data_IF_682334623887
#
_entry.id   IF_682334623887
#
_cell.length_a   1.000
_cell.length_b   1.000
_cell.length_c   1.000
_cell.angle_alpha   90.00
_cell.angle_beta   90.00
_cell.angle_gamma   90.00
#
_symmetry.space_group_name_H-M   'P 1'
#
loop_
_entity.id
_entity.type
_entity.pdbx_description
1 polymer ?
#
# COMPACT_ATOMS: atom_id res chain seq x y z
N UNK A 1 4.15 -15.30 -32.58
CA UNK A 1 3.30 -14.50 -32.30
C UNK A 1 3.19 -14.16 -30.93
N UNK A 2 3.68 -12.66 -30.76
CA UNK A 2 3.36 -12.71 -28.81
C UNK A 2 1.91 -12.06 -29.04
N UNK A 3 1.28 -12.81 -27.92
CA UNK A 3 0.34 -12.34 -27.18
C UNK A 3 -0.37 -11.45 -25.99
N UNK A 4 -0.95 -10.71 -25.71
CA UNK A 4 -0.93 -10.33 -24.23
C UNK A 4 -1.40 -11.53 -22.88
N UNK A 5 -1.98 -12.38 -23.45
CA UNK A 5 -1.93 -13.84 -22.57
C UNK A 5 -1.09 -14.58 -22.47
N UNK A 6 0.27 -13.92 -23.63
CA UNK A 6 1.52 -14.42 -23.44
C UNK A 6 2.30 -14.15 -22.35
N UNK A 7 2.32 -12.67 -21.68
CA UNK A 7 2.99 -12.65 -20.64
C UNK A 7 1.89 -13.20 -19.35
N UNK A 8 0.87 -13.40 -18.94
CA UNK A 8 0.73 -14.67 -18.00
C UNK A 8 1.79 -15.57 -17.47
N UNK A 9 2.93 -15.81 -18.35
CA UNK A 9 4.03 -16.65 -17.68
C UNK A 9 5.06 -16.05 -17.73
N UNK A 10 5.00 -14.73 -17.64
CA UNK A 10 5.81 -13.69 -16.82
C UNK A 10 6.34 -13.66 -15.68
N UNK A 11 6.54 -14.55 -14.77
CA UNK A 11 6.56 -13.92 -13.56
C UNK A 11 7.77 -12.97 -12.78
N UNK A 12 7.86 -12.11 -13.65
CA UNK A 12 8.63 -10.83 -13.24
C UNK A 12 8.30 -10.35 -11.63
N UNK A 13 9.13 -10.15 -10.81
CA UNK A 13 9.13 -9.22 -9.64
C UNK A 13 8.53 -9.53 -8.78
N UNK A 14 8.47 -10.85 -8.64
CA UNK A 14 7.67 -11.45 -7.23
C UNK A 14 8.68 -11.73 -6.31
N UNK A 15 8.13 -10.70 -4.94
CA UNK A 15 9.08 -11.20 -3.83
C UNK A 15 8.52 -12.01 -3.33
N UNK A 16 9.62 -12.61 -2.42
CA UNK A 16 8.93 -13.69 -1.26
C UNK A 16 9.68 -13.66 -0.37
N UNK A 17 9.39 -14.30 0.84
CA UNK A 17 10.17 -14.59 1.99
C UNK A 17 9.82 -16.28 2.18
N UNK A 18 11.03 -16.59 2.17
CA UNK A 18 11.58 -18.13 2.45
C UNK A 18 12.56 -18.15 3.51
N UNK A 19 12.38 -19.26 3.89
CA UNK A 19 13.19 -19.63 5.33
C UNK A 19 14.30 -20.15 4.69
N UNK A 20 15.59 -20.27 5.19
CA UNK A 20 17.13 -20.88 4.92
C UNK A 20 17.48 -21.63 5.69
N UNK A 21 16.69 -22.96 5.05
CA UNK A 21 16.98 -24.26 5.70
C UNK A 21 16.00 -25.36 5.09
N UNK A 22 15.47 -26.09 4.01
CA UNK A 22 15.10 -27.16 4.13
C UNK A 22 13.83 -27.64 3.87
N UNK A 23 13.07 -26.09 3.81
CA UNK A 23 11.24 -25.94 3.43
C UNK A 23 10.90 -25.54 2.57
N UNK A 24 10.18 -26.05 1.70
CA UNK A 24 9.68 -25.38 0.37
C UNK A 24 8.64 -24.51 0.47
N UNK A 25 8.75 -24.00 1.68
CA UNK A 25 7.58 -22.92 1.91
C UNK A 25 8.49 -21.17 1.40
N UNK A 26 7.50 -20.36 0.51
CA UNK A 26 7.24 -19.61 -0.14
C UNK A 26 6.11 -18.40 0.36
N UNK A 27 6.22 -17.58 0.99
CA UNK A 27 5.40 -16.51 1.19
C UNK A 27 5.22 -15.31 0.16
N UNK A 28 4.72 -15.40 -0.73
CA UNK A 28 4.62 -14.20 -1.85
C UNK A 28 4.18 -13.11 -0.94
N UNK A 29 5.55 -11.97 -1.38
CA UNK A 29 4.70 -10.64 -0.64
C UNK A 29 4.26 -9.62 -2.17
N UNK A 30 2.82 -9.87 -2.48
CA UNK A 30 2.06 -9.03 -3.07
C UNK A 30 1.64 -8.07 -2.38
N UNK A 31 1.92 -7.85 -1.11
CA UNK A 31 1.34 -6.39 -0.59
C UNK A 31 2.37 -5.33 -1.68
N UNK A 32 4.04 -5.37 -1.50
CA UNK A 32 4.69 -4.59 -2.62
C UNK A 32 3.50 -3.75 -4.04
N UNK A 33 2.51 -5.07 -4.35
CA UNK A 33 1.87 -4.41 -5.84
C UNK A 33 1.29 -3.28 -5.54
N UNK A 34 0.17 -3.79 -4.46
CA UNK A 34 -1.02 -3.29 -3.68
C UNK A 34 -0.94 -1.89 -2.96
N UNK A 35 0.62 -1.47 -2.71
CA UNK A 35 0.98 -0.44 -2.36
C UNK A 35 1.45 1.02 -3.47
N UNK A 36 2.20 -0.14 -4.40
CA UNK A 36 3.28 0.69 -5.83
C UNK A 36 1.19 1.41 -6.24
N UNK A 37 0.59 0.29 -6.32
CA UNK A 37 -1.19 0.87 -7.25
C UNK A 37 -1.55 2.20 -6.11
N UNK A 38 -1.70 1.89 -4.75
CA UNK A 38 -2.42 2.75 -3.66
C UNK A 38 -1.44 4.23 -3.68
N UNK A 39 0.29 4.03 -3.97
CA UNK A 39 0.97 5.47 -4.24
C UNK A 39 0.12 5.91 -5.70
N UNK A 40 0.39 5.09 -6.63
CA UNK A 40 0.53 6.26 -7.88
C UNK A 40 -1.44 6.68 -8.29
N UNK A 41 -2.36 5.98 -6.91
CA UNK A 41 -3.79 6.82 -6.67
C UNK A 41 -3.69 7.91 -6.26
N UNK A 42 -2.67 7.72 -5.10
CA UNK A 42 -2.72 8.93 -4.13
C UNK A 42 -2.00 10.18 -5.24
N UNK A 43 -0.81 9.94 -5.72
CA UNK A 43 -0.20 10.68 -6.97
C UNK A 43 -0.62 11.49 -7.97
N UNK A 44 -1.99 11.01 -8.04
CA UNK A 44 -3.27 11.38 -9.13
C UNK A 44 -4.20 11.87 -8.80
N UNK A 45 -4.79 11.62 -7.39
CA UNK A 45 -5.12 12.67 -6.48
C UNK A 45 -4.35 14.00 -6.55
N UNK A 46 -3.17 13.92 -5.78
CA UNK A 46 -2.47 14.93 -5.82
C UNK A 46 -2.15 15.99 -6.85
N UNK A 47 -2.05 14.90 -8.07
CA UNK A 47 -1.67 16.01 -9.16
C UNK A 47 -3.07 16.78 -9.85
N UNK A 48 -4.19 16.25 -9.68
CA UNK A 48 -5.52 16.71 -9.66
C UNK A 48 -5.55 18.04 -8.94
N UNK A 49 -5.37 17.75 -8.01
CA UNK A 49 -5.74 19.41 -6.82
C UNK A 49 -4.71 20.20 -7.56
N UNK A 50 -3.40 19.84 -8.00
CA UNK A 50 -2.43 21.05 -7.99
C UNK A 50 -3.40 21.63 -9.33
N UNK A 51 -3.59 20.79 -10.41
CA UNK A 51 -4.44 21.28 -11.64
C UNK A 51 -5.77 22.07 -11.49
N UNK A 52 -6.51 22.31 -9.98
CA UNK A 52 -7.73 22.86 -10.01
C UNK A 52 -7.22 24.45 -10.12
N UNK A 53 -8.38 25.11 -10.83
CA UNK A 53 -8.41 26.22 -11.49
C UNK A 53 -9.39 26.96 -10.52
N UNK A 54 -10.55 27.06 -10.92
CA UNK A 54 -11.59 27.94 -10.31
C UNK A 54 -12.46 26.87 -9.23
N UNK A 55 -12.51 25.74 -9.36
CA UNK A 55 -13.02 24.91 -8.44
C UNK A 55 -12.17 23.82 -8.18
N UNK A 56 -11.63 23.58 -6.34
CA UNK A 56 -11.11 22.69 -5.68
C UNK A 56 -11.26 21.02 -6.38
N UNK A 57 -10.90 20.49 -7.16
CA UNK A 57 -10.83 19.00 -7.15
C UNK A 57 -10.59 18.01 -6.47
N UNK A 58 -11.74 17.35 -5.46
CA UNK A 58 -11.35 16.58 -4.79
C UNK A 58 -10.52 15.32 -5.36
N UNK A 59 -10.41 15.39 -6.97
CA UNK A 59 -9.79 13.55 -7.29
C UNK A 59 -11.07 12.76 -7.42
N UNK A 60 -10.48 11.81 -8.76
CA UNK A 60 -11.54 10.89 -9.41
C UNK A 60 -11.36 9.37 -8.29
N UNK A 61 -10.15 9.52 -7.97
CA UNK A 61 -9.65 7.70 -7.42
C UNK A 61 -9.16 8.00 -6.17
N UNK A 62 -9.98 8.92 -4.85
CA UNK A 62 -10.08 8.69 -3.38
C UNK A 62 -10.28 7.62 -3.01
N UNK A 63 -11.54 7.26 -3.51
CA UNK A 63 -12.08 6.09 -2.95
C UNK A 63 -11.47 4.76 -3.15
N UNK A 64 -10.92 4.69 -4.53
CA UNK A 64 -9.99 3.38 -5.00
C UNK A 64 -8.75 3.56 -4.21
N UNK A 65 -8.07 4.78 -4.07
CA UNK A 65 -6.81 4.88 -2.99
C UNK A 65 -7.04 4.82 -1.52
N UNK A 66 -7.96 4.97 -0.71
CA UNK A 66 -8.56 4.48 0.45
C UNK A 66 -8.56 3.03 0.49
N UNK A 67 -9.32 2.40 -0.61
CA UNK A 67 -9.31 0.89 -0.80
C UNK A 67 -8.42 0.32 -0.67
N UNK A 68 -7.26 1.03 -1.82
CA UNK A 68 -5.68 0.10 -1.76
C UNK A 68 -5.07 0.33 -0.68
N UNK A 69 -4.89 1.20 -0.43
CA UNK A 69 -4.33 1.50 0.75
C UNK A 69 -4.79 0.48 1.97
N UNK A 70 -5.48 0.43 2.43
CA UNK A 70 -6.87 -0.91 2.91
C UNK A 70 -5.66 -2.76 2.92
N UNK A 71 -6.47 -2.61 1.24
CA UNK A 71 -6.00 -3.61 0.77
C UNK A 71 -4.65 -4.07 1.28
N UNK A 72 -3.96 -2.88 1.00
CA UNK A 72 -2.82 -3.32 0.93
C UNK A 72 -1.95 -3.48 2.26
N UNK A 73 -2.68 -3.19 3.23
CA UNK A 73 -2.09 -3.28 4.71
C UNK A 73 -3.07 -4.76 5.05
N UNK A 74 -3.85 -5.34 4.71
CA UNK A 74 -4.58 -6.18 5.05
C UNK A 74 -3.46 -7.71 4.24
N UNK A 75 -3.26 -7.48 3.49
CA UNK A 75 -1.71 -8.31 2.57
C UNK A 75 -0.64 -8.23 3.06
N UNK A 76 -0.27 -7.23 3.60
CA UNK A 76 1.31 -7.00 4.35
C UNK A 76 0.98 -7.50 5.72
N UNK A 77 -0.10 -7.50 6.22
CA UNK A 77 -0.72 -8.39 7.33
C UNK A 77 -0.73 -9.92 7.21
N UNK A 78 -1.51 -10.60 6.30
CA UNK A 78 -1.72 -11.89 6.21
C UNK A 78 0.13 -12.49 6.12
N UNK A 79 0.79 -12.24 5.17
CA UNK A 79 2.42 -12.12 4.57
C UNK A 79 3.01 -12.58 5.67
N UNK A 80 2.86 -11.34 7.04
CA UNK A 80 3.48 -11.37 8.10
C UNK A 80 3.09 -12.35 8.87
N UNK A 81 1.96 -12.68 8.90
CA UNK A 81 0.70 -13.50 10.12
C UNK A 81 1.42 -15.26 9.31
N UNK A 82 1.17 -15.64 8.50
CA UNK A 82 2.00 -16.62 7.70
C UNK A 82 3.16 -17.23 7.84
N UNK A 83 3.87 -15.96 7.71
CA UNK A 83 5.23 -16.18 8.06
C UNK A 83 5.46 -16.59 9.76
N UNK A 84 4.92 -15.88 10.81
CA UNK A 84 4.85 -16.24 11.98
C UNK A 84 4.36 -17.43 12.41
N UNK A 85 2.85 -17.65 11.58
CA UNK A 85 2.53 -19.23 11.79
C UNK A 85 3.74 -20.26 11.22
N UNK A 86 3.90 -20.43 10.00
CA UNK A 86 5.29 -20.82 9.47
C UNK A 86 6.39 -21.33 10.70
N UNK A 87 6.73 -20.66 11.14
CA UNK A 87 7.95 -20.51 11.92
C UNK A 87 7.43 -20.61 13.67
N UNK A 88 6.21 -20.64 14.24
CA UNK A 88 5.66 -21.26 15.51
C UNK A 88 4.81 -22.31 15.39
N UNK A 89 4.75 -23.10 13.74
CA UNK A 89 4.39 -24.42 13.33
C UNK A 89 3.18 -24.25 14.19
N UNK A 90 1.91 -23.13 13.75
CA UNK A 90 1.12 -22.80 14.04
C UNK A 90 -0.06 -22.86 12.13
N UNK A 91 -1.37 -23.37 12.72
CA UNK A 91 -1.92 -23.48 11.56
C UNK A 91 -2.57 -21.68 10.84
N UNK A 92 -2.64 -21.52 10.13
CA UNK A 92 -2.67 -19.89 9.40
C UNK A 92 -4.09 -20.00 9.21
N UNK A 93 -5.02 -21.30 8.80
CA UNK A 93 -5.89 -21.16 8.82
C UNK A 93 -7.15 -21.16 9.65
N UNK A 94 -6.77 -20.96 11.05
CA UNK A 94 -7.39 -20.37 12.36
C UNK A 94 -7.32 -18.81 12.52
N UNK A 95 -6.78 -18.73 11.91
CA UNK A 95 -6.41 -16.95 11.71
C UNK A 95 -7.02 -15.93 10.32
N UNK A 96 -7.01 -16.87 9.49
CA UNK A 96 -7.48 -16.40 8.13
C UNK A 96 -8.69 -15.47 8.15
N UNK A 97 -9.71 -15.72 8.90
CA UNK A 97 -10.88 -15.16 9.26
C UNK A 97 -11.14 -14.04 10.09
N UNK A 98 -9.89 -13.62 10.81
CA UNK A 98 -10.15 -12.74 11.84
C UNK A 98 -9.69 -11.16 11.00
N UNK A 99 -10.64 -10.37 11.79
CA UNK A 99 -10.30 -8.84 11.60
C UNK A 99 -8.77 -8.16 11.75
N UNK A 100 -8.50 -7.45 10.85
CA UNK A 100 -7.25 -6.70 10.78
C UNK A 100 -6.67 -6.28 12.00
N UNK A 101 -7.16 -5.90 13.01
CA UNK A 101 -6.60 -5.89 14.56
C UNK A 101 -6.37 -6.69 15.03
N UNK A 102 -7.19 -7.76 14.77
CA UNK A 102 -6.84 -9.37 15.78
C UNK A 102 -5.74 -10.00 14.90
N UNK A 103 -5.41 -10.18 13.86
CA UNK A 103 -4.23 -10.32 13.06
C UNK A 103 -2.91 -9.79 13.79
N UNK A 104 -3.24 -8.22 13.74
CA UNK A 104 -1.99 -7.69 14.51
C UNK A 104 -1.41 -8.13 15.26
N UNK A 105 -2.44 -7.99 16.53
CA UNK A 105 -1.89 -8.54 17.75
C UNK A 105 -2.00 -10.44 18.07
N UNK A 106 -2.06 -11.15 16.86
CA UNK A 106 -1.55 -12.40 17.14
C UNK A 106 -0.41 -12.00 16.32
N UNK A 107 0.06 -11.55 15.42
CA UNK A 107 1.45 -11.05 14.90
C UNK A 107 2.56 -10.97 16.21
N UNK A 108 1.82 -9.68 17.09
CA UNK A 108 2.92 -9.40 18.03
C UNK A 108 3.15 -10.46 19.17
N UNK A 109 2.40 -11.44 19.40
CA UNK A 109 1.71 -12.39 20.24
C UNK A 109 2.72 -13.33 19.79
N UNK A 110 2.45 -14.01 18.38
CA UNK A 110 3.54 -15.44 17.86
C UNK A 110 5.06 -14.82 17.61
N UNK A 111 5.25 -13.88 17.05
CA UNK A 111 6.73 -13.13 17.00
C UNK A 111 7.06 -12.89 18.57
N UNK A 112 6.68 -12.76 19.22
CA UNK A 112 7.05 -12.32 20.90
C UNK A 112 7.72 -10.97 20.61
N UNK A 113 7.09 -9.83 20.31
CA UNK A 113 7.56 -8.67 19.93
C UNK A 113 7.38 -8.03 21.16
N UNK A 114 8.68 -7.06 21.33
CA UNK A 114 8.56 -6.13 22.69
C UNK A 114 7.41 -5.17 22.48
N UNK A 115 6.39 -5.05 23.50
CA UNK A 115 5.06 -3.94 23.60
C UNK A 115 5.73 -3.16 24.30
N UNK A 116 6.94 -2.95 25.11
CA UNK A 116 7.16 -1.85 26.33
C UNK A 116 7.17 -0.84 25.38
N UNK A 117 6.81 0.25 26.03
CA UNK A 117 7.21 1.81 25.25
C UNK A 117 6.27 1.38 24.18
N UNK A 118 6.05 0.47 23.41
CA UNK A 118 5.19 1.07 22.47
C UNK A 118 3.55 0.69 22.59
N UNK A 119 2.86 2.58 22.03
CA UNK A 119 1.37 2.52 22.28
C UNK A 119 0.80 1.81 21.30
N UNK A 120 0.60 0.63 20.92
CA UNK A 120 0.12 0.01 19.72
C UNK A 120 -1.60 0.47 20.03
N UNK A 121 -1.94 0.91 20.61
CA UNK A 121 -3.87 1.05 20.94
C UNK A 121 -4.42 1.75 20.23
N UNK A 122 -3.64 3.04 19.84
CA UNK A 122 -4.07 4.05 19.26
C UNK A 122 -4.29 3.13 17.72
N UNK A 123 -3.38 2.93 17.16
CA UNK A 123 -3.13 2.40 16.08
C UNK A 123 -4.09 1.40 15.52
N UNK A 124 -4.57 0.91 16.85
CA UNK A 124 -5.48 -0.48 16.53
C UNK A 124 -6.15 0.20 16.55
N UNK A 125 -7.23 1.40 17.29
CA UNK A 125 -8.19 2.37 17.19
C UNK A 125 -8.92 2.57 15.66
N UNK A 126 -7.57 3.12 15.26
CA UNK A 126 -6.88 4.16 13.54
C UNK A 126 -7.76 2.77 12.64
N UNK A 127 -7.17 1.73 13.09
CA UNK A 127 -7.67 0.27 12.14
C UNK A 127 -8.86 0.00 12.10
N UNK A 128 -9.81 -0.14 12.98
CA UNK A 128 -10.86 -0.78 13.39
C UNK A 128 -11.71 0.60 12.56
N UNK A 129 -11.75 1.73 12.68
CA UNK A 129 -12.35 2.48 12.07
C UNK A 129 -11.68 2.62 10.38
N UNK A 130 -10.81 2.28 10.33
CA UNK A 130 -10.01 2.41 8.59
C UNK A 130 -11.47 0.52 8.08
N UNK A 131 -11.12 -0.41 8.99
CA UNK A 131 -11.93 -1.45 8.66
C UNK A 131 -13.44 -1.17 8.45
N UNK A 132 -13.59 -0.58 9.71
CA UNK A 132 -15.60 -0.41 9.17
C UNK A 132 -15.59 0.70 7.95
N UNK A 133 -15.04 1.66 7.72
CA UNK A 133 -14.79 2.30 6.38
C UNK A 133 -14.67 1.50 4.78
N UNK A 134 -13.64 0.81 5.01
CA UNK A 134 -13.65 -0.07 4.08
C UNK A 134 -14.68 -1.26 3.34
N UNK A 135 -15.34 -1.64 4.45
CA UNK A 135 -16.43 -2.80 4.51
C UNK A 135 -17.67 -1.68 4.01
N UNK A 136 -17.67 -0.23 4.62
CA UNK A 136 -18.78 0.48 4.36
C UNK A 136 -18.63 0.74 2.65
N UNK A 137 -17.36 0.65 2.80
CA UNK A 137 -16.86 1.76 0.87
C UNK A 137 -17.32 0.35 -0.16
N UNK A 138 -17.22 -1.08 0.28
CA UNK A 138 -17.13 -2.21 -0.81
C UNK A 138 -18.68 -2.51 -0.23
N UNK A 139 -19.40 -2.41 0.27
CA UNK A 139 -20.96 -2.87 0.94
C UNK A 139 -21.58 -2.19 0.27
N UNK A 140 -22.41 -2.47 -1.32
CA UNK A 140 -22.89 -1.22 -2.27
C UNK A 140 -24.12 -0.71 -1.16
N UNK A 141 -24.59 -0.96 -0.20
CA UNK A 141 -25.95 -0.50 0.67
C UNK A 141 -26.05 0.34 1.87
N UNK A 142 -25.35 0.68 1.75
CA UNK A 142 -25.53 2.26 3.18
C UNK A 142 -24.98 3.54 2.97
N UNK A 143 -25.57 4.77 2.53
CA UNK A 143 -25.48 6.49 2.33
C UNK A 143 -25.01 7.01 3.38
N UNK A 144 -24.60 6.49 4.60
CA UNK A 144 -23.86 6.77 5.96
C UNK A 144 -22.58 6.17 5.98
N UNK A 145 -21.97 6.38 6.06
CA UNK A 145 -20.73 5.71 6.33
C UNK A 145 -20.37 5.83 7.94
N UNK A 146 -19.68 4.71 8.63
CA UNK A 146 -19.45 4.99 10.14
C UNK A 146 -18.63 6.31 10.34
N UNK A 147 -19.18 6.32 12.03
CA UNK A 147 -18.90 7.51 12.27
C UNK A 147 -16.98 7.71 12.57
N UNK A 148 -16.50 8.65 13.41
CA UNK A 148 -15.04 8.77 13.43
C UNK A 148 -14.67 9.08 14.36
N UNK A 149 -13.81 8.71 15.34
CA UNK A 149 -13.51 9.34 16.66
C UNK A 149 -12.07 9.72 16.79
N UNK A 150 -10.87 8.60 15.90
CA UNK A 150 -9.51 8.20 16.26
C UNK A 150 -9.26 8.72 14.81
N UNK A 151 -9.98 8.66 13.45
CA UNK A 151 -9.38 9.17 12.46
C UNK A 151 -10.69 10.41 11.94
N UNK A 152 -9.43 11.08 10.65
CA UNK A 152 -10.61 12.42 10.52
C UNK A 152 -11.07 11.75 9.14
N UNK A 153 -11.49 10.44 8.28
CA UNK A 153 -12.41 10.42 7.49
C UNK A 153 -13.75 10.85 7.25
N UNK A 154 -13.62 10.83 6.05
CA UNK A 154 -15.16 11.62 5.78
C UNK A 154 -15.86 10.29 6.02
N UNK A 155 -16.87 11.33 6.58
CA UNK A 155 -18.83 10.48 7.37
C UNK A 155 -19.78 10.46 5.96
N UNK A 156 -19.31 10.73 4.87
CA UNK A 156 -19.89 10.16 3.58
C UNK A 156 -18.97 9.80 2.44
N UNK A 157 -19.57 8.65 2.18
CA UNK A 157 -18.70 8.51 0.88
C UNK A 157 -18.46 9.38 -0.38
N UNK A 158 -19.50 10.49 -0.94
CA UNK A 158 -19.44 11.07 -1.55
C UNK A 158 -18.47 12.51 -1.70
N UNK A 159 -18.07 12.33 -0.02
CA UNK A 159 -16.96 13.67 0.57
C UNK A 159 -15.85 13.24 0.33
N UNK A 160 -15.60 11.82 0.27
CA UNK A 160 -14.07 11.14 0.23
C UNK A 160 -13.18 12.24 -0.96
N UNK A 161 -12.23 12.89 -0.31
CA UNK A 161 -10.89 13.19 -0.76
C UNK A 161 -9.38 13.22 -0.76
N UNK A 162 -8.81 14.32 -1.72
CA UNK A 162 -7.19 13.84 -1.08
C UNK A 162 -6.97 13.78 0.27
N UNK A 163 -7.75 14.07 0.92
CA UNK A 163 -7.31 14.24 2.92
C UNK A 163 -7.48 12.84 3.27
N UNK A 164 -8.67 12.48 3.18
CA UNK A 164 -8.76 11.07 3.33
C UNK A 164 -7.70 10.01 2.32
N UNK A 165 -7.59 10.39 1.11
CA UNK A 165 -6.30 9.41 0.68
C UNK A 165 -5.17 9.18 0.83
N UNK A 166 -4.77 10.73 1.57
CA UNK A 166 -3.53 10.96 2.55
C UNK A 166 -3.67 10.26 3.93
N UNK A 167 -4.27 10.29 4.64
CA UNK A 167 -4.78 9.90 6.27
C UNK A 167 -4.41 8.00 6.00
N UNK A 168 -5.39 7.52 4.71
CA UNK A 168 -5.05 5.84 4.66
C UNK A 168 -4.11 5.45 4.40
N UNK A 169 -3.00 6.52 3.69
CA UNK A 169 -1.85 6.31 3.54
C UNK A 169 -0.82 6.71 4.40
N UNK A 170 -1.06 7.74 5.53
CA UNK A 170 -0.44 7.82 7.03
C UNK A 170 -0.86 6.09 7.88
N UNK A 171 -2.15 6.15 7.59
CA UNK A 171 -2.17 4.63 8.55
C UNK A 171 -1.63 3.65 7.85
N UNK A 172 -1.38 3.71 6.65
CA UNK A 172 -0.46 2.61 6.20
C UNK A 172 0.61 2.65 6.48
N UNK A 173 1.45 3.54 5.78
CA UNK A 173 2.77 4.24 6.53
C UNK A 173 2.85 3.78 8.32
N UNK A 174 2.13 3.76 8.67
CA UNK A 174 2.28 3.59 10.66
C UNK A 174 2.59 2.29 10.69
N UNK A 175 1.32 1.37 9.85
CA UNK A 175 1.50 -0.21 10.15
C UNK A 175 3.03 -0.96 9.54
N UNK A 176 3.02 -0.19 8.33
CA UNK A 176 4.61 -0.89 7.74
C UNK A 176 5.52 -0.50 8.34
N UNK A 177 6.03 0.55 8.82
CA UNK A 177 6.92 1.07 9.87
C UNK A 177 6.85 0.61 11.08
N UNK A 178 5.67 0.22 11.86
CA UNK A 178 5.65 -0.56 13.13
C UNK A 178 6.26 -1.78 12.99
N UNK A 179 5.99 -2.35 12.17
CA UNK A 179 6.94 -4.32 11.88
C UNK A 179 7.73 -3.82 10.91
N UNK A 180 8.64 -2.58 10.39
CA UNK A 180 9.60 -2.56 9.46
C UNK A 180 10.59 -3.51 9.77
N UNK A 181 11.55 -3.97 10.87
CA UNK A 181 12.55 -4.49 11.55
C UNK A 181 11.92 -5.94 12.38
N UNK A 182 10.97 -6.41 12.29
CA UNK A 182 10.12 -7.24 13.07
C UNK A 182 11.33 -8.34 12.81
N UNK A 183 11.71 -8.57 11.51
CA UNK A 183 12.44 -9.76 10.93
C UNK A 183 13.66 -9.45 10.85
N UNK A 184 14.93 -10.42 11.60
CA UNK A 184 15.99 -9.98 12.18
C UNK A 184 16.72 -9.80 10.63
N UNK A 185 17.60 -9.00 10.56
CA UNK A 185 18.44 -8.22 9.25
C UNK A 185 17.75 -7.92 8.36
N UNK A 186 16.24 -7.47 8.13
CA UNK A 186 15.64 -7.44 7.00
C UNK A 186 14.67 -6.10 7.31
N UNK A 187 14.79 -4.67 6.31
CA UNK A 187 14.24 -4.28 6.06
C UNK A 187 12.87 -4.44 5.60
N UNK A 188 11.47 -4.43 6.09
CA UNK A 188 10.81 -5.14 5.05
C UNK A 188 9.67 -4.16 5.16
N UNK A 189 9.89 -2.84 4.82
CA UNK A 189 9.22 -1.37 4.39
C UNK A 189 9.07 -2.22 2.58
N UNK A 190 7.45 -2.13 2.07
CA UNK A 190 6.96 -2.32 1.44
C UNK A 190 8.18 -1.42 -0.04
N UNK A 191 8.23 -1.87 -1.07
CA UNK A 191 9.49 -1.43 -1.96
C UNK A 191 8.43 -1.21 -3.44
N UNK A 192 8.91 -0.25 -3.85
CA UNK A 192 7.96 0.25 -5.09
C UNK A 192 8.73 0.24 -6.07
N UNK A 193 7.84 -0.16 -7.37
CA UNK A 193 8.57 0.05 -8.64
C UNK A 193 7.99 1.32 -9.71
N UNK A 194 9.32 2.37 -9.47
CA UNK A 194 9.32 2.96 -10.52
C UNK A 194 9.85 3.11 -12.03
N UNK A 195 9.11 3.43 -12.81
CA UNK A 195 9.73 3.61 -14.42
C UNK A 195 9.98 5.19 -14.55
N UNK A 196 11.40 5.14 -14.59
CA UNK A 196 11.88 6.67 -14.84
C UNK A 196 12.76 6.54 -15.91
N UNK A 197 12.56 7.15 -17.17
CA UNK A 197 12.98 6.86 -18.26
C UNK A 197 13.11 5.66 -18.99
N UNK A 198 12.28 5.55 -19.17
CA UNK A 198 12.29 3.26 -19.08
C UNK A 198 13.80 3.05 -18.63
N UNK A 199 13.99 3.26 -17.51
CA UNK A 199 14.57 2.57 -16.42
C UNK A 199 13.29 2.18 -14.90
N UNK A 200 13.57 0.97 -14.95
CA UNK A 200 13.24 0.07 -13.66
C UNK A 200 14.04 0.41 -12.46
N UNK A 201 13.63 1.01 -11.41
CA UNK A 201 14.26 1.68 -10.24
C UNK A 201 13.24 0.97 -8.85
N UNK A 202 13.70 0.82 -7.76
CA UNK A 202 12.91 0.34 -6.88
C UNK A 202 13.50 1.23 -5.37
N UNK A 203 12.55 1.74 -4.88
CA UNK A 203 12.48 2.51 -3.54
C UNK A 203 11.70 2.36 -2.52
N UNK A 204 12.20 2.33 -1.43
CA UNK A 204 10.84 1.77 -0.11
C UNK A 204 10.23 3.41 -0.31
N UNK A 205 9.08 2.50 0.51
CA UNK A 205 7.66 3.38 0.26
C UNK A 205 7.90 4.63 1.14
N UNK A 206 8.46 4.23 2.94
CA UNK A 206 9.19 5.77 3.23
C UNK A 206 9.72 6.70 2.79
N UNK A 207 10.64 6.34 1.89
CA UNK A 207 11.68 7.45 1.34
C UNK A 207 10.51 8.10 0.46
N UNK A 208 9.64 7.50 -0.64
CA UNK A 208 8.73 8.44 -1.50
C UNK A 208 7.78 9.10 -0.77
N UNK A 209 7.25 8.64 0.48
CA UNK A 209 6.07 9.28 1.29
C UNK A 209 6.47 10.51 2.08
N UNK A 210 7.89 10.19 2.40
CA UNK A 210 8.40 11.69 3.11
C UNK A 210 9.31 12.63 2.43
N UNK A 211 10.19 12.07 1.42
CA UNK A 211 11.06 13.17 0.03
C UNK A 211 9.92 13.81 -0.92
N UNK A 212 8.78 13.33 -1.69
CA UNK A 212 7.87 13.25 -2.19
C UNK A 212 6.38 13.60 -1.89
N UNK A 213 5.89 12.43 -1.85
CA UNK A 213 4.55 12.66 -1.29
C UNK A 213 3.83 13.80 -0.43
N UNK A 214 4.35 13.89 0.74
CA UNK A 214 3.93 14.64 1.91
C UNK A 214 4.61 16.29 1.36
N UNK A 215 5.99 16.50 1.04
CA UNK A 215 5.96 18.03 0.72
C UNK A 215 5.29 18.31 -0.67
N UNK A 216 5.14 17.71 -1.22
CA UNK A 216 3.75 17.61 -2.47
C UNK A 216 2.38 18.48 -1.93
N UNK A 217 2.28 17.68 -1.20
CA UNK A 217 0.91 17.89 -0.01
C UNK A 217 0.92 19.27 0.69
N UNK A 218 2.15 19.71 0.98
CA UNK A 218 2.50 20.74 1.49
C UNK A 218 2.27 21.86 0.90
N UNK A 219 3.22 21.85 0.13
CA UNK A 219 2.90 22.84 -0.98
C UNK A 219 2.29 23.18 -1.61
N UNK A 220 1.09 21.92 -2.40
CA UNK A 220 -0.37 22.11 -2.54
C UNK A 220 -1.35 23.10 -1.46
N UNK A 221 -1.33 22.33 -0.14
CA UNK A 221 -1.89 23.03 0.64
C UNK A 221 -1.53 24.47 0.81
N UNK A 222 -0.36 25.12 0.38
CA UNK A 222 0.21 26.34 1.07
C UNK A 222 -0.26 27.30 -0.81
N UNK A 223 -0.24 26.51 -1.96
CA UNK A 223 -0.53 26.97 -2.98
C UNK A 223 -2.09 27.20 -3.11
N UNK A 224 -2.84 26.87 -2.16
CA UNK A 224 -4.28 26.81 -2.48
C UNK A 224 -4.97 27.32 -1.09
N UNK A 225 -4.39 28.06 -0.15
CA UNK A 225 -4.23 28.36 0.96
C UNK A 225 -5.17 27.39 2.24
N UNK A 226 -4.95 26.02 2.03
CA UNK A 226 -5.43 25.26 2.45
C UNK A 226 -4.75 25.02 3.85
N UNK A 227 -5.63 24.46 5.03
CA UNK A 227 -5.02 23.81 6.07
C UNK A 227 -5.47 22.77 6.26
N UNK A 228 -4.71 21.29 7.03
CA UNK A 228 -5.51 19.90 6.95
C UNK A 228 -5.13 19.62 9.07
N UNK A 229 -6.02 18.85 9.19
CA UNK A 229 -5.93 18.12 10.75
C UNK A 229 -4.88 17.32 10.40
N UNK A 230 -4.47 16.68 9.31
CA UNK A 230 -3.38 15.69 9.31
C UNK A 230 -1.96 15.77 10.02
N UNK A 231 -1.50 14.96 10.57
CA UNK A 231 0.21 15.01 10.53
C UNK A 231 0.75 14.70 9.41
N UNK A 232 1.19 16.26 8.66
CA UNK A 232 1.86 15.57 7.77
C UNK A 232 3.51 15.49 8.05
N UNK A 233 4.20 15.56 9.35
CA UNK A 233 5.79 15.11 9.90
C UNK A 233 5.27 13.85 10.63
N UNK A 234 5.36 13.13 10.40
CA UNK A 234 4.66 11.77 10.91
C UNK A 234 5.87 10.97 11.74
N UNK A 235 6.57 10.72 12.91
CA UNK A 235 7.37 10.26 13.41
C UNK A 235 6.72 8.75 14.03
N UNK A 236 6.87 7.98 13.39
CA UNK A 236 6.15 6.46 13.66
C UNK A 236 7.55 5.35 14.19
N UNK A 237 7.06 4.67 15.64
CA UNK A 237 8.19 3.61 15.86
C UNK A 237 8.17 2.67 15.69
N UNK A 238 8.58 1.52 15.64
CA UNK A 238 8.82 0.19 14.97
C UNK A 238 9.27 -0.57 16.24
N UNK A 239 8.65 -2.11 16.17
CA UNK A 239 9.14 -2.89 17.14
C UNK A 239 10.66 -3.18 16.80
N UNK A 240 10.88 -3.51 17.94
CA UNK A 240 12.78 -4.24 17.90
C UNK A 240 12.47 -6.06 16.96
N UNK A 241 13.51 -5.91 16.71
CA UNK A 241 13.29 -7.67 16.16
C UNK A 241 12.92 -8.58 16.87
N UNK A 242 12.24 -9.67 16.33
CA UNK A 242 11.81 -10.77 16.45
C UNK A 242 12.67 -11.46 17.33
N UNK A 243 12.74 -11.80 18.58
CA UNK A 243 13.57 -13.07 18.92
C UNK A 243 13.77 -14.72 18.01
N UNK A 244 12.54 -14.88 17.24
CA UNK A 244 12.25 -15.95 17.03
C UNK A 244 12.23 -16.33 15.69
N UNK A 245 13.12 -14.71 15.55
CA UNK A 245 13.16 -14.92 13.33
C UNK A 245 14.53 -13.74 13.38
N UNK A 246 15.18 -14.61 13.89
CA UNK A 246 17.11 -14.43 13.48
C UNK A 246 17.69 -14.16 11.92
N UNK A 247 18.15 -13.23 11.44
CA UNK A 247 19.15 -13.17 10.70
C UNK A 247 19.21 -14.40 9.48
N UNK A 248 19.54 -15.66 10.17
CA UNK A 248 19.73 -16.66 9.26
C UNK A 248 18.43 -17.55 9.09
N UNK A 249 17.58 -16.99 9.21
CA UNK A 249 15.87 -18.06 9.34
C UNK A 249 14.93 -17.66 7.62
N UNK A 250 15.54 -16.39 7.38
CA UNK A 250 15.06 -15.89 5.95
C UNK A 250 15.42 -15.15 5.44
N UNK A 251 15.23 -15.69 3.93
CA UNK A 251 15.95 -15.29 2.88
C UNK A 251 14.93 -14.32 1.99
N UNK A 252 15.29 -12.87 1.78
CA UNK A 252 14.48 -12.33 0.90
C UNK A 252 15.09 -13.15 -0.88
N UNK A 253 14.34 -13.56 -1.49
CA UNK A 253 13.92 -13.57 -3.03
C UNK A 253 13.66 -12.51 -3.79
N UNK A 254 14.18 -11.70 -4.51
CA UNK A 254 13.25 -11.01 -5.45
C UNK A 254 13.56 -11.71 -6.73
N UNK A 255 12.63 -12.58 -7.45
CA UNK A 255 12.77 -13.10 -8.70
C UNK A 255 12.86 -12.40 -9.98
N UNK A 256 14.21 -11.69 -10.25
CA UNK A 256 14.37 -10.41 -11.09
C UNK A 256 15.24 -10.90 -12.52
N UNK A 257 13.95 -11.84 -12.79
CA UNK A 257 13.82 -12.79 -14.65
C UNK A 257 12.93 -12.14 -15.50
N UNK A 258 13.25 -11.41 -16.11
CA UNK A 258 12.79 -10.49 -17.27
C UNK A 258 12.92 -11.79 -18.48
N UNK A 259 12.06 -12.52 -19.19
CA UNK A 259 12.47 -13.60 -20.10
C UNK A 259 12.55 -12.64 -21.49
N UNK A 260 13.73 -12.71 -21.93
CA UNK A 260 14.02 -12.07 -23.15
C UNK A 260 13.33 -11.80 -24.15
N UNK A 261 12.43 -12.85 -24.33
CA UNK A 261 10.89 -12.64 -25.31
C UNK A 261 9.74 -11.62 -24.86
N UNK A 262 10.14 -11.26 -23.31
CA UNK A 262 9.15 -10.11 -22.94
C UNK A 262 9.73 -8.65 -22.93
N UNK A 263 10.99 -8.29 -23.29
CA UNK A 263 11.64 -6.95 -23.61
C UNK A 263 10.69 -6.43 -24.59
N UNK A 264 10.11 -5.54 -24.10
CA UNK A 264 9.73 -4.34 -25.29
C UNK A 264 10.67 -3.28 -25.55
N UNK A 265 11.63 -3.77 -26.97
CA UNK A 265 12.49 -2.92 -27.49
C UNK A 265 12.03 -1.93 -27.56
N UNK A 266 12.63 -0.28 -27.58
CA UNK A 266 11.91 0.94 -27.40
C UNK A 266 11.95 1.25 -29.10
N UNK A 267 11.29 0.62 -29.59
CA UNK A 267 11.16 0.80 -31.45
C UNK A 267 9.10 0.84 -31.21
N UNK A 268 8.33 1.83 -30.91
CA UNK A 268 7.46 2.97 -31.15
C UNK A 268 7.16 3.90 -30.24
N UNK A 269 7.42 4.88 -30.84
CA UNK A 269 6.98 6.51 -30.27
C UNK A 269 5.88 6.11 -29.45
N UNK A 270 5.93 6.33 -28.42
CA UNK A 270 4.28 6.34 -28.01
C UNK A 270 3.29 7.28 -28.83
N UNK A 271 2.57 6.17 -29.41
CA UNK A 271 1.26 6.59 -30.45
C UNK A 271 0.37 6.70 -29.44
N UNK A 272 -0.30 7.79 -28.90
CA UNK A 272 -1.27 8.17 -28.17
C UNK A 272 -2.73 7.76 -28.77
N UNK A 273 -2.66 6.31 -29.08
CA UNK A 273 -4.01 5.74 -29.69
C UNK A 273 -5.13 5.75 -28.33
N UNK A 274 -5.17 5.60 -27.32
CA UNK A 274 -6.31 5.54 -26.46
C UNK A 274 -6.58 7.35 -26.51
N UNK A 275 -5.71 8.18 -26.44
CA UNK A 275 -6.08 9.83 -26.41
C UNK A 275 -6.82 10.23 -28.27
N UNK A 276 -6.25 9.71 -29.34
CA UNK A 276 -6.89 9.58 -30.52
C UNK A 276 -8.30 8.61 -30.32
N UNK A 277 -8.56 7.77 -30.02
CA UNK A 277 -9.64 6.96 -29.84
C UNK A 277 -10.84 7.67 -28.86
N UNK A 278 -10.09 8.89 -27.87
CA UNK A 278 -10.85 9.23 -27.07
C UNK A 278 -11.42 10.97 -27.07
N UNK A 279 -10.40 11.58 -28.19
CA UNK A 279 -10.60 12.32 -29.16
C UNK A 279 -11.83 12.24 -30.47
N UNK A 280 -11.52 10.63 -30.89
CA UNK A 280 -12.81 10.25 -31.94
C UNK A 280 -14.43 10.03 -31.17
N UNK A 281 -13.89 9.74 -30.11
CA UNK A 281 -15.49 9.56 -29.73
C UNK A 281 -15.69 11.29 -29.14
N UNK A 282 -15.18 11.68 -28.79
CA UNK A 282 -16.16 12.72 -28.63
C UNK A 282 -16.57 13.91 -29.37
N UNK A 283 -16.46 13.60 -30.75
CA UNK A 283 -16.98 14.35 -31.82
C UNK A 283 -18.10 14.07 -32.24
N UNK A 284 -19.14 12.89 -31.76
CA UNK A 284 -20.66 12.50 -31.79
C UNK A 284 -21.50 13.84 -31.11
N UNK A 285 -20.31 14.63 -29.60
CA UNK A 285 -20.96 15.67 -28.75
C UNK A 285 -21.04 17.17 -29.46
N UNK A 286 -20.43 17.43 -31.13
CA UNK A 286 -20.69 18.67 -31.12
C UNK A 286 -21.47 18.18 -33.03
#
# INVERSE_FOLDING_TARGET
MRTLESFRANEMHRNCFAPYRGVYYKVEQLSNEYVTDALYLNWNNLKHLEQSTDVLYRGRNNTSSVIMWYISISHFTNELLELACIHTRKNFTIYASSGLTDKLKEIVTLLKLDTQGLAITDLLLKLEEYEALYNALTQQTKSQLPKMHHTYFSENAHLLNQADSLQAMLIAYEVFELFRNCIGGWDIMPIIDLAINGLRKSENLDVLILNVILPSAIDLLSKYQLTTKLNLSPIFQSYAQSPILPVDLVAMAQKIRQEPQFILTNAAGATDIINGHFMEYCKKYQ
#
